data_IF_934925806899
#
_entry.id   IF_934925806899
#
_cell.length_a   1.000
_cell.length_b   1.000
_cell.length_c   1.000
_cell.angle_alpha   90.00
_cell.angle_beta   90.00
_cell.angle_gamma   90.00
#
_symmetry.space_group_name_H-M   'P 1'
#
loop_
_entity.id
_entity.type
_entity.pdbx_description
1 polymer ?
#
# COMPACT_ATOMS: atom_id res chain seq x y z
N UNK A 1 -9.86 2.98 29.98
CA UNK A 1 -8.39 2.18 29.60
C UNK A 1 -8.31 2.80 28.24
N UNK A 2 -7.39 3.78 28.05
CA UNK A 2 -6.59 4.22 27.08
C UNK A 2 -5.62 3.21 26.35
N UNK A 3 -4.90 2.05 26.61
CA UNK A 3 -4.36 1.46 26.46
C UNK A 3 -4.50 -0.06 25.27
N UNK A 4 -5.76 0.16 25.02
CA UNK A 4 -6.20 -0.66 23.90
C UNK A 4 -6.43 0.42 22.43
N UNK A 5 -6.25 1.06 22.17
CA UNK A 5 -6.41 1.87 21.72
C UNK A 5 -4.59 2.45 20.87
N UNK A 6 -4.77 2.45 19.71
CA UNK A 6 -3.64 2.71 19.63
C UNK A 6 -3.72 4.11 18.28
N UNK A 7 -3.42 4.77 17.68
CA UNK A 7 -3.71 6.13 16.70
C UNK A 7 -2.42 6.49 16.49
N UNK A 8 -2.73 6.99 15.31
CA UNK A 8 -1.03 7.50 14.41
C UNK A 8 -1.71 8.72 13.09
N UNK A 9 -1.48 9.80 12.90
CA UNK A 9 -1.76 10.53 12.29
C UNK A 9 -0.21 11.09 11.73
N UNK A 10 -0.23 11.59 10.25
CA UNK A 10 1.23 12.07 9.50
C UNK A 10 0.48 12.96 8.15
N UNK A 11 1.48 13.75 7.86
CA UNK A 11 0.91 14.86 6.91
C UNK A 11 2.14 14.80 6.45
N UNK A 12 2.76 14.58 5.06
CA UNK A 12 3.85 14.84 4.38
C UNK A 12 3.40 15.63 3.30
N UNK A 13 4.33 17.27 3.49
CA UNK A 13 4.58 18.12 2.46
C UNK A 13 5.82 17.86 1.12
N UNK A 14 4.95 18.01 0.24
CA UNK A 14 5.58 17.86 -1.29
C UNK A 14 5.92 19.40 -1.51
N UNK A 15 7.07 20.23 -1.86
CA UNK A 15 7.34 21.27 -2.26
C UNK A 15 8.16 21.27 -3.75
N UNK A 16 7.69 21.09 -5.33
CA UNK A 16 8.11 20.59 -6.02
C UNK A 16 8.38 21.93 -7.15
N UNK A 17 9.82 22.20 -6.89
CA UNK A 17 10.31 23.06 -8.16
C UNK A 17 10.93 22.79 -9.28
N UNK A 18 10.51 22.80 -10.47
CA UNK A 18 11.08 22.73 -11.67
C UNK A 18 12.23 23.76 -12.16
N UNK A 19 13.14 23.46 -12.70
CA UNK A 19 13.48 24.45 -13.82
C UNK A 19 14.16 23.67 -15.07
N UNK A 20 14.06 24.02 -16.14
CA UNK A 20 14.31 23.26 -17.08
C UNK A 20 15.09 23.92 -18.42
N UNK A 21 16.30 23.77 -18.86
CA UNK A 21 17.08 24.82 -19.90
C UNK A 21 15.86 24.85 -20.94
N UNK A 22 15.95 24.17 -21.53
CA UNK A 22 15.33 23.38 -23.38
C UNK A 22 13.44 24.17 -23.18
N UNK A 23 12.38 23.75 -21.74
CA UNK A 23 11.26 23.73 -22.12
C UNK A 23 10.96 24.70 -21.34
N UNK A 24 9.72 24.94 -21.43
CA UNK A 24 8.82 25.97 -20.40
C UNK A 24 8.85 24.97 -18.88
N UNK A 25 9.17 25.46 -17.87
CA UNK A 25 9.31 25.04 -16.37
C UNK A 25 7.52 25.02 -16.00
N UNK A 26 7.54 23.61 -15.69
CA UNK A 26 5.83 23.57 -14.62
C UNK A 26 5.78 24.34 -13.68
N UNK A 27 4.55 24.87 -13.15
CA UNK A 27 4.38 25.85 -12.47
C UNK A 27 4.61 24.98 -10.91
N UNK A 28 5.30 25.55 -9.83
CA UNK A 28 5.49 25.20 -8.46
C UNK A 28 4.56 24.26 -8.21
N UNK A 29 4.70 23.56 -7.40
CA UNK A 29 3.49 22.63 -7.14
C UNK A 29 3.69 22.46 -5.55
N UNK A 30 2.79 22.17 -4.67
CA UNK A 30 2.65 22.33 -2.91
C UNK A 30 1.90 20.97 -2.67
N UNK A 31 1.54 20.01 -2.18
CA UNK A 31 1.02 18.75 -2.10
C UNK A 31 1.13 18.35 -0.86
N UNK A 32 -0.03 17.64 0.34
CA UNK A 32 -0.19 17.20 1.27
C UNK A 32 -0.73 16.24 1.00
N UNK A 33 -0.25 14.90 1.67
CA UNK A 33 -0.65 14.04 1.50
C UNK A 33 -0.60 13.51 3.30
N UNK A 34 -1.96 13.33 3.36
CA UNK A 34 -2.59 12.67 5.44
C UNK A 34 -2.14 11.18 4.65
N UNK A 35 -2.11 10.46 5.85
CA UNK A 35 -1.95 9.02 6.56
C UNK A 35 -2.50 9.17 7.89
N UNK A 36 -2.63 8.25 7.91
CA UNK A 36 -4.42 7.87 9.35
C UNK A 36 -3.93 6.30 10.00
N UNK A 37 -3.98 5.75 10.97
CA UNK A 37 -3.73 4.72 11.30
C UNK A 37 -4.28 4.55 12.59
N UNK A 38 -4.85 3.07 12.61
CA UNK A 38 -5.70 2.81 13.75
C UNK A 38 -5.50 1.46 14.46
N UNK A 39 -5.35 1.56 15.66
CA UNK A 39 -5.38 -0.35 15.95
C UNK A 39 -6.09 -0.59 17.31
N UNK A 40 -6.77 -1.24 17.33
CA UNK A 40 -7.67 -1.62 18.45
C UNK A 40 -7.77 -2.79 19.07
N UNK A 41 -7.14 -3.09 20.01
CA UNK A 41 -7.32 -4.26 21.05
C UNK A 41 -8.67 -4.60 21.44
N UNK A 42 -9.16 -5.74 20.55
CA UNK A 42 -10.83 -5.86 20.71
C UNK A 42 -11.23 -6.87 22.75
N UNK A 43 -9.67 -7.97 22.63
CA UNK A 43 -10.22 -8.92 23.66
C UNK A 43 -8.87 -8.44 24.85
N UNK A 44 -9.29 -8.74 26.03
CA UNK A 44 -8.20 -8.24 27.44
C UNK A 44 -7.42 -9.43 27.54
N UNK A 45 -7.90 -10.59 27.02
CA UNK A 45 -7.51 -11.96 27.62
C UNK A 45 -7.03 -12.64 26.14
N UNK A 46 -7.14 -12.36 24.86
CA UNK A 46 -6.25 -12.50 23.96
C UNK A 46 -6.11 -11.77 23.12
N UNK A 47 -4.61 -11.84 22.67
CA UNK A 47 -4.28 -11.08 21.08
C UNK A 47 -5.49 -10.56 19.87
N UNK A 48 -6.38 -10.20 19.98
CA UNK A 48 -7.26 -10.39 18.93
C UNK A 48 -7.19 -8.43 19.13
N UNK A 49 -6.57 -7.96 17.25
CA UNK A 49 -7.12 -6.55 17.41
C UNK A 49 -7.62 -6.43 16.24
N UNK A 50 -8.15 -5.19 15.79
CA UNK A 50 -8.44 -4.56 14.38
C UNK A 50 -7.81 -3.53 14.34
N UNK A 51 -7.13 -2.92 12.94
CA UNK A 51 -6.52 -2.49 12.38
C UNK A 51 -7.21 -1.62 11.50
N UNK A 52 -6.98 -0.81 10.83
CA UNK A 52 -7.74 0.16 9.77
C UNK A 52 -6.66 0.65 9.48
N UNK A 53 -6.04 1.69 8.02
CA UNK A 53 -5.43 2.59 7.57
C UNK A 53 -6.06 3.18 6.56
N UNK A 54 -5.90 4.75 5.96
CA UNK A 54 -5.62 5.29 5.65
C UNK A 54 -4.60 5.84 4.99
N UNK A 55 -4.21 6.22 3.62
CA UNK A 55 -2.68 6.84 3.19
C UNK A 55 -3.26 7.08 1.95
N UNK A 56 -2.82 8.88 1.42
CA UNK A 56 -2.74 9.08 0.19
C UNK A 56 -1.30 9.14 -0.43
N UNK A 57 -1.26 8.73 -1.32
CA UNK A 57 -0.05 9.15 -2.10
C UNK A 57 0.28 10.21 -3.00
N UNK A 58 1.30 10.25 -3.27
CA UNK A 58 1.35 11.70 -4.59
C UNK A 58 2.60 10.89 -5.45
N UNK A 59 3.00 10.94 -6.62
CA UNK A 59 4.04 11.14 -7.11
C UNK A 59 4.12 11.49 -8.94
N UNK A 60 4.87 12.75 -8.55
CA UNK A 60 5.41 13.87 -9.75
C UNK A 60 5.39 12.48 -11.17
N UNK A 61 5.60 13.10 -12.08
CA UNK A 61 6.04 12.46 -13.12
C UNK A 61 7.63 12.54 -13.01
N UNK A 62 8.05 11.15 -13.80
CA UNK A 62 9.84 11.66 -13.56
C UNK A 62 10.15 12.30 -14.96
N UNK A 63 11.59 13.04 -14.71
CA UNK A 63 12.08 13.63 -15.97
C UNK A 63 12.23 12.53 -17.37
N UNK A 64 12.43 11.39 -17.20
CA UNK A 64 11.95 10.01 -18.39
C UNK A 64 10.87 10.55 -18.93
N UNK A 65 9.86 9.98 -17.84
CA UNK A 65 8.08 10.12 -18.34
C UNK A 65 7.86 11.36 -18.81
N UNK A 66 8.68 12.44 -19.08
CA UNK A 66 8.13 13.83 -19.48
C UNK A 66 9.11 14.15 -20.70
N UNK A 67 10.68 13.98 -20.78
CA UNK A 67 11.36 14.87 -21.43
C UNK A 67 12.19 13.59 -22.19
N UNK A 68 12.11 12.22 -22.34
CA UNK A 68 12.40 11.16 -23.32
C UNK A 68 12.02 11.46 -24.69
N UNK A 69 13.16 11.56 -25.63
CA UNK A 69 13.24 12.22 -26.56
C UNK A 69 12.17 11.77 -27.60
N UNK A 70 11.82 10.31 -27.62
CA UNK A 70 10.59 9.72 -28.55
C UNK A 70 9.36 9.27 -27.51
N UNK A 71 9.77 9.50 -26.43
CA UNK A 71 8.39 8.88 -25.71
C UNK A 71 7.88 9.74 -24.47
N UNK A 72 8.56 10.59 -24.36
CA UNK A 72 8.08 11.88 -22.79
C UNK A 72 6.76 12.55 -23.55
N UNK A 73 6.40 12.93 -22.59
CA UNK A 73 5.23 13.47 -22.73
C UNK A 73 5.15 14.43 -21.40
N UNK A 74 5.42 15.88 -22.25
CA UNK A 74 5.40 17.19 -20.92
C UNK A 74 3.91 17.78 -20.30
N UNK A 75 2.99 16.94 -20.95
CA UNK A 75 1.87 17.42 -20.76
C UNK A 75 1.10 17.00 -19.19
N UNK A 76 2.05 15.51 -19.17
CA UNK A 76 1.58 14.64 -18.24
C UNK A 76 1.35 15.19 -16.96
N UNK A 77 0.26 15.02 -16.01
CA UNK A 77 -0.55 14.95 -14.70
C UNK A 77 0.26 14.11 -13.52
N UNK A 78 0.49 14.62 -12.53
CA UNK A 78 1.13 13.92 -11.20
C UNK A 78 0.17 12.79 -10.93
N UNK A 79 0.46 11.64 -10.68
CA UNK A 79 -0.95 11.00 -10.37
C UNK A 79 -0.75 10.68 -8.93
N UNK A 80 -1.93 10.03 -8.07
CA UNK A 80 -2.54 10.19 -6.84
C UNK A 80 -3.31 8.77 -6.70
N UNK A 81 -2.50 8.05 -5.66
CA UNK A 81 -3.08 7.30 -4.95
C UNK A 81 -3.80 7.13 -3.41
N UNK A 82 -4.94 6.74 -3.53
CA UNK A 82 -5.32 6.77 -1.68
C UNK A 82 -5.56 5.16 -1.47
N UNK A 83 -5.37 4.97 -0.52
CA UNK A 83 -4.83 3.14 -0.06
C UNK A 83 -6.12 3.26 1.63
N UNK A 84 -6.77 2.34 1.31
CA UNK A 84 -7.71 2.13 2.57
C UNK A 84 -7.44 0.57 2.35
N UNK A 85 -6.97 -0.30 4.09
CA UNK A 85 -6.96 -1.12 4.71
C UNK A 85 -7.80 -1.19 6.01
N UNK A 86 -8.48 -2.67 6.22
CA UNK A 86 -8.98 -2.97 7.22
C UNK A 86 -8.31 -4.53 7.75
N UNK A 87 -7.82 -4.57 8.92
CA UNK A 87 -7.41 -5.49 9.09
C UNK A 87 -7.70 -6.43 10.23
N UNK A 88 -8.01 -7.73 10.37
CA UNK A 88 -8.09 -8.43 11.83
C UNK A 88 -6.82 -9.34 12.14
N UNK A 89 -6.49 -8.81 13.46
CA UNK A 89 -5.04 -10.10 13.52
C UNK A 89 -5.10 -10.81 14.96
N UNK A 90 -5.42 -11.91 14.73
CA UNK A 90 -5.32 -13.16 16.24
C UNK A 90 -4.34 -13.59 16.85
N UNK A 91 -3.68 -13.26 17.79
CA UNK A 91 -2.55 -14.03 18.34
C UNK A 91 -2.72 -14.73 19.57
N UNK A 92 -2.95 -16.29 19.50
CA UNK A 92 -2.90 -17.02 20.49
C UNK A 92 -1.48 -17.77 20.99
N UNK A 93 -1.34 -17.67 21.97
CA UNK A 93 0.35 -18.48 22.75
C UNK A 93 -0.29 -19.88 23.71
N UNK A 94 0.16 -21.01 23.36
CA UNK A 94 -0.67 -22.61 24.50
C UNK A 94 0.75 -22.61 25.01
N UNK A 95 0.91 -22.24 26.03
CA UNK A 95 1.84 -22.28 27.06
C UNK A 95 1.74 -23.65 27.66
N UNK A 96 0.23 -24.22 27.97
CA UNK A 96 0.50 -25.96 28.57
C UNK A 96 0.12 -27.28 27.30
N UNK A 97 0.08 -26.73 25.85
CA UNK A 97 -0.24 -27.73 25.19
C UNK A 97 0.90 -27.66 24.45
N UNK A 98 1.01 -29.66 25.00
CA UNK A 98 2.10 -30.50 24.45
C UNK A 98 2.63 -30.09 22.96
N UNK A 99 1.25 -29.56 21.72
CA UNK A 99 1.52 -29.67 21.00
C UNK A 99 1.75 -29.05 19.94
N UNK A 100 0.00 -27.58 20.48
CA UNK A 100 0.34 -26.15 19.42
C UNK A 100 1.29 -25.52 20.60
N UNK A 101 1.94 -24.59 19.62
CA UNK A 101 2.63 -23.39 20.66
C UNK A 101 2.55 -22.23 20.05
N UNK A 102 2.04 -22.03 18.83
CA UNK A 102 1.44 -20.51 18.68
C UNK A 102 0.32 -20.64 17.41
N UNK A 103 -0.25 -19.78 17.74
CA UNK A 103 -1.65 -19.34 16.16
C UNK A 103 -1.28 -17.95 16.12
N UNK A 104 -1.40 -17.90 15.22
CA UNK A 104 -1.32 -15.80 14.39
C UNK A 104 -2.07 -16.57 12.65
N UNK A 105 -3.25 -15.60 13.14
CA UNK A 105 -4.47 -15.30 11.86
C UNK A 105 -3.95 -13.80 11.61
N UNK A 106 -4.14 -13.47 10.48
CA UNK A 106 -4.42 -11.93 9.84
C UNK A 106 -5.10 -12.22 8.51
N UNK A 107 -6.08 -11.24 8.98
CA UNK A 107 -6.80 -11.44 7.17
C UNK A 107 -6.79 -9.42 7.26
N UNK A 108 -6.96 -9.17 6.12
CA UNK A 108 -6.53 -7.36 5.91
C UNK A 108 -7.55 -7.81 4.23
N UNK A 109 -8.35 -6.70 4.36
CA UNK A 109 -8.79 -6.53 3.06
C UNK A 109 -8.58 -5.00 3.06
N UNK A 110 -8.19 -4.67 1.66
CA UNK A 110 -7.98 -3.52 1.13
C UNK A 110 -8.41 -3.03 -0.32
N UNK A 111 -8.26 -1.44 -0.45
CA UNK A 111 -8.99 -0.78 -1.66
C UNK A 111 -8.26 0.31 -1.84
N UNK A 112 -7.97 0.31 -3.66
CA UNK A 112 -6.25 1.10 -3.75
C UNK A 112 -6.91 1.51 -5.11
N UNK A 113 -7.58 3.11 -4.84
CA UNK A 113 -7.74 3.73 -5.87
C UNK A 113 -6.63 4.97 -6.67
N UNK A 114 -6.45 4.53 -7.49
CA UNK A 114 -4.80 5.62 -8.61
C UNK A 114 -5.64 6.24 -9.83
N UNK A 115 -5.77 8.05 -9.47
CA UNK A 115 -6.10 7.93 -10.33
C UNK A 115 -5.02 9.12 -11.29
N UNK A 116 -4.68 9.45 -12.62
CA UNK A 116 -4.05 10.03 -13.16
C UNK A 116 -2.60 9.41 -13.54
N UNK A 117 -2.98 7.59 -13.52
CA UNK A 117 -2.24 6.71 -13.69
C UNK A 117 -1.52 6.78 -15.01
N UNK A 118 0.27 7.15 -14.87
CA UNK A 118 1.16 7.39 -15.52
C UNK A 118 1.65 5.76 -16.43
N UNK A 119 1.24 5.77 -17.72
CA UNK A 119 1.63 4.57 -18.31
C UNK A 119 2.43 4.75 -19.34
N UNK A 120 3.66 3.88 -19.84
CA UNK A 120 3.78 3.69 -21.35
C UNK A 120 2.56 3.00 -22.53
N UNK A 121 1.83 3.67 -23.33
CA UNK A 121 1.02 3.54 -24.22
C UNK A 121 1.57 3.33 -25.72
N UNK A 122 1.55 2.07 -26.63
CA UNK A 122 2.01 2.23 -27.80
C UNK A 122 1.06 3.20 -29.22
N UNK A 123 1.88 3.94 -30.33
CA UNK A 123 1.34 5.36 -30.39
C UNK A 123 1.10 3.97 -32.25
N UNK A 124 -0.09 3.71 -32.26
CA UNK A 124 0.16 3.57 -33.47
C UNK A 124 1.05 2.14 -34.34
N UNK A 125 0.89 1.62 -35.20
CA UNK A 125 1.56 0.99 -36.08
C UNK A 125 3.39 0.64 -35.97
N UNK A 126 4.07 1.62 -35.54
CA UNK A 126 5.16 1.91 -35.62
C UNK A 126 6.44 1.54 -34.48
N UNK A 127 5.45 0.70 -33.29
CA UNK A 127 6.21 0.20 -32.65
C UNK A 127 6.79 1.80 -31.56
N UNK A 128 6.40 2.63 -31.82
CA UNK A 128 6.75 4.47 -30.98
C UNK A 128 5.72 4.15 -29.87
N UNK A 129 6.50 4.14 -28.47
CA UNK A 129 5.26 4.79 -27.45
C UNK A 129 5.11 5.85 -26.93
N UNK A 130 4.35 6.05 -25.96
CA UNK A 130 4.36 7.36 -25.82
C UNK A 130 3.83 7.65 -24.34
N UNK A 131 4.49 8.72 -22.97
CA UNK A 131 3.65 8.09 -21.86
C UNK A 131 2.46 9.49 -21.96
N UNK A 132 1.43 8.25 -21.29
CA UNK A 132 0.12 9.05 -20.86
C UNK A 132 -0.60 8.64 -19.52
N UNK A 133 -1.02 9.54 -19.34
CA UNK A 133 -2.10 9.50 -18.31
C UNK A 133 -3.57 8.53 -18.21
N UNK A 134 -3.50 7.52 -17.67
CA UNK A 134 -4.61 6.30 -17.91
C UNK A 134 -5.47 7.00 -16.38
N UNK A 135 -6.42 7.62 -16.96
CA UNK A 135 -7.40 7.75 -15.80
C UNK A 135 -7.51 7.17 -14.68
N UNK A 136 -8.60 6.07 -14.13
CA UNK A 136 -8.54 5.47 -12.90
C UNK A 136 -8.35 4.28 -13.12
N UNK A 137 -7.61 4.04 -11.84
CA UNK A 137 -7.43 2.39 -11.52
C UNK A 137 -8.07 2.12 -10.24
N UNK A 138 -9.11 1.47 -9.92
CA UNK A 138 -9.22 0.41 -8.81
C UNK A 138 -8.65 -0.65 -8.65
N UNK A 139 -8.00 -1.15 -7.67
CA UNK A 139 -7.42 -2.51 -6.82
C UNK A 139 -8.20 -2.67 -5.53
N UNK A 140 -8.74 -4.25 -5.38
CA UNK A 140 -9.61 -4.75 -4.60
C UNK A 140 -8.89 -6.40 -3.77
N UNK A 141 -8.78 -6.14 -3.33
CA UNK A 141 -7.80 -7.72 -2.93
C UNK A 141 -8.28 -7.83 -1.07
N UNK A 142 -7.84 -8.79 -0.90
CA UNK A 142 -8.13 -9.77 0.50
C UNK A 142 -7.05 -10.83 0.95
N UNK A 143 -5.70 -10.08 1.64
CA UNK A 143 -4.73 -10.87 1.94
C UNK A 143 -5.24 -12.20 3.26
N UNK A 144 -4.79 -13.16 3.66
CA UNK A 144 -5.18 -14.07 4.63
C UNK A 144 -3.63 -14.31 4.73
N UNK A 145 -3.29 -14.78 5.92
CA UNK A 145 -1.93 -14.96 6.59
C UNK A 145 -2.24 -16.14 7.83
N UNK A 146 -1.98 -17.58 7.84
CA UNK A 146 -1.76 -18.09 8.83
C UNK A 146 -0.58 -18.73 9.38
N UNK A 147 0.45 -18.07 10.36
CA UNK A 147 1.36 -19.00 10.69
C UNK A 147 1.00 -20.43 11.67
N UNK A 148 1.55 -20.79 12.32
CA UNK A 148 1.34 -22.22 12.99
C UNK A 148 2.74 -22.91 13.47
N UNK A 149 2.46 -22.80 14.88
CA UNK A 149 4.20 -23.44 15.42
C UNK A 149 3.73 -24.83 16.02
N UNK A 150 4.27 -25.79 15.89
CA UNK A 150 3.89 -26.86 16.83
C UNK A 150 5.02 -27.43 17.48
N UNK A 151 5.00 -28.55 18.78
CA UNK A 151 6.26 -29.13 19.30
C UNK A 151 6.18 -30.73 18.64
N UNK A 152 6.78 -31.63 18.45
CA UNK A 152 6.76 -32.75 18.19
C UNK A 152 7.62 -33.26 19.07
N UNK A 153 8.10 -33.23 20.52
CA UNK A 153 9.05 -33.79 21.08
C UNK A 153 10.37 -33.17 21.28
N UNK A 154 11.47 -33.34 20.28
CA UNK A 154 12.67 -32.28 20.08
C UNK A 154 12.24 -31.78 18.98
N UNK A 155 11.51 -32.02 17.98
CA UNK A 155 10.75 -31.51 16.55
C UNK A 155 10.23 -30.06 16.73
N UNK A 156 10.92 -28.59 16.48
CA UNK A 156 9.73 -27.81 16.20
C UNK A 156 8.99 -27.22 14.95
N UNK A 157 8.22 -27.27 14.36
CA UNK A 157 7.60 -27.09 13.57
C UNK A 157 6.94 -26.12 12.75
N UNK A 158 7.19 -25.23 12.21
CA UNK A 158 6.67 -24.09 11.61
C UNK A 158 5.79 -23.76 10.35
N UNK A 159 4.53 -24.15 10.54
CA UNK A 159 3.74 -23.65 9.19
C UNK A 159 2.98 -22.15 9.12
N UNK A 160 3.64 -21.69 7.78
CA UNK A 160 3.21 -20.31 7.06
C UNK A 160 2.50 -20.84 6.15
N UNK A 161 1.30 -20.59 5.95
CA UNK A 161 0.16 -20.76 4.44
C UNK A 161 -0.61 -18.95 4.13
N UNK A 162 -0.18 -18.92 3.26
CA UNK A 162 -0.40 -17.26 2.66
C UNK A 162 -1.68 -17.28 1.31
N UNK A 163 -2.42 -16.78 1.42
CA UNK A 163 -3.73 -16.99 0.59
C UNK A 163 -3.95 -15.31 0.11
N UNK A 164 -4.09 -14.53 -1.25
CA UNK A 164 -4.06 -13.24 -1.91
C UNK A 164 -5.34 -13.34 -2.96
N UNK A 165 -6.06 -12.71 -2.81
CA UNK A 165 -7.35 -12.53 -4.00
C UNK A 165 -6.97 -10.88 -4.39
N UNK A 166 -6.97 -10.75 -5.80
CA UNK A 166 -7.01 -9.43 -6.02
C UNK A 166 -8.24 -9.25 -7.70
N UNK A 167 -8.79 -7.94 -6.86
CA UNK A 167 -9.50 -7.72 -8.37
C UNK A 167 -9.02 -6.18 -8.81
#
# INVERSE_FOLDING_TARGET
>A
EWGRLKMQASVLGYFVHEKVERFEARPDKAVATPAFFGSFKVLKNHDLSVRAFYKRMFRMPTFNDLYYTDMGNAFLKPEYAEQFNVGLKYTRNFEKSPFMRMLDVSVDAYYNKITDKIIAYPKGQQFRWTMLNLGEVEIKGVDAVLNTQFSLGKLEVTTKFQYTYQK
#
